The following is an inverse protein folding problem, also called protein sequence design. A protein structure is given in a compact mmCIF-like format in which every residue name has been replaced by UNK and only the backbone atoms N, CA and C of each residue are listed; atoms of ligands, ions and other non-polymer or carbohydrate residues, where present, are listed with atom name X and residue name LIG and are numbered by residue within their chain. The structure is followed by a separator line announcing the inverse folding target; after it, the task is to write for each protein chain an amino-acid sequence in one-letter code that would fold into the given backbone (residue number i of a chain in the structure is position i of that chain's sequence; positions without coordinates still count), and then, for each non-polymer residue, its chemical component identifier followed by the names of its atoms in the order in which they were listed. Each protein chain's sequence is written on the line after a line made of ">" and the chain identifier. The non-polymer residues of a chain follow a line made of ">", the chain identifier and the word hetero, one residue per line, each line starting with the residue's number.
data_IF_970437095012
#
_entry.id   IF_970437095012
#
_cell.length_a   1.000
_cell.length_b   1.000
_cell.length_c   1.000
_cell.angle_alpha   90.00
_cell.angle_beta   90.00
_cell.angle_gamma   90.00
#
_symmetry.space_group_name_H-M   'P 1'
#
loop_
_entity.id
_entity.type
_entity.pdbx_description
1 polymer ?
#
# COMPACT_ATOMS: atom_id res chain seq x y z
N UNK A 1 -6.59 -19.45 20.22
CA UNK A 1 -5.87 -18.83 19.58
C UNK A 1 -5.43 -19.84 18.82
N UNK A 2 -5.77 -19.93 17.25
CA UNK A 2 -4.56 -20.61 16.56
C UNK A 2 -3.44 -20.32 16.05
N UNK A 3 -2.75 -19.77 16.60
CA UNK A 3 -1.34 -18.70 16.13
C UNK A 3 -0.69 -19.46 14.61
N UNK A 4 -1.19 -20.21 14.16
CA UNK A 4 -0.50 -21.08 13.08
C UNK A 4 -0.97 -20.82 11.72
N UNK A 5 -2.22 -20.39 12.00
CA UNK A 5 -2.45 -19.79 10.94
C UNK A 5 -2.03 -18.85 10.26
N UNK A 6 -2.20 -18.64 8.30
CA UNK A 6 -1.11 -17.31 7.86
C UNK A 6 -2.66 -16.71 7.57
N UNK A 7 -2.33 -15.33 7.54
CA UNK A 7 -3.59 -14.18 7.30
C UNK A 7 -1.77 -13.54 6.15
N UNK A 8 -3.02 -13.81 4.89
CA UNK A 8 -2.75 -13.51 3.80
C UNK A 8 -3.06 -12.25 3.38
N UNK A 9 -2.14 -11.00 2.78
CA UNK A 9 -2.10 -10.02 2.41
C UNK A 9 -1.92 -9.78 1.37
N UNK A 10 -2.65 -9.05 -0.04
CA UNK A 10 -2.89 -8.64 -1.40
C UNK A 10 -2.00 -7.59 -1.24
N UNK A 11 -1.28 -6.93 -1.87
CA UNK A 11 -0.72 -5.44 -1.40
C UNK A 11 0.76 -5.33 -0.69
N UNK A 12 1.54 -4.39 -0.89
CA UNK A 12 2.36 -4.10 0.41
C UNK A 12 2.90 -2.77 0.32
N UNK A 13 1.78 -1.80 -0.65
CA UNK A 13 2.26 -0.23 -0.04
C UNK A 13 1.36 0.31 0.94
N UNK A 14 2.02 1.40 1.34
CA UNK A 14 1.47 2.26 2.51
C UNK A 14 0.60 1.72 3.34
N UNK A 15 -0.48 1.91 2.60
CA UNK A 15 -1.94 1.35 3.38
C UNK A 15 -1.90 0.08 4.21
N UNK A 16 -1.69 -0.55 3.14
CA UNK A 16 -1.59 -2.07 3.45
C UNK A 16 -0.20 -2.36 4.38
N UNK A 17 0.81 -1.83 4.22
CA UNK A 17 2.28 -1.63 4.76
C UNK A 17 1.39 -1.71 6.87
N UNK A 18 0.62 -0.49 7.30
CA UNK A 18 0.27 -0.08 8.18
C UNK A 18 -0.80 -1.81 8.74
N UNK A 19 -1.67 -2.47 7.69
CA UNK A 19 -2.30 -3.55 8.36
C UNK A 19 -1.45 -4.65 8.65
N UNK A 20 -0.20 -4.87 7.18
CA UNK A 20 0.91 -6.05 7.74
C UNK A 20 1.21 -5.92 9.03
N UNK A 21 1.87 -4.35 9.20
CA UNK A 21 2.58 -4.11 10.48
C UNK A 21 1.43 -4.85 11.80
N UNK A 22 0.63 -4.23 11.77
CA UNK A 22 -0.44 -4.21 13.04
C UNK A 22 -0.68 -5.85 13.07
N UNK A 23 -1.10 -6.75 12.28
CA UNK A 23 -1.15 -8.21 12.14
C UNK A 23 0.21 -8.74 12.93
N UNK A 24 1.55 -8.15 12.12
CA UNK A 24 2.66 -8.54 12.21
C UNK A 24 3.40 -8.54 14.39
N UNK A 25 2.39 -7.37 14.84
CA UNK A 25 3.15 -7.31 15.94
C UNK A 25 2.15 -7.78 17.14
N UNK A 26 1.01 -8.25 16.46
CA UNK A 26 -0.32 -9.01 17.41
C UNK A 26 0.89 -10.44 17.40
N UNK A 27 1.75 -10.62 16.71
CA UNK A 27 2.52 -12.28 16.71
C UNK A 27 1.50 -13.28 15.55
N UNK A 28 1.33 -12.60 14.57
CA UNK A 28 0.20 -13.23 13.66
C UNK A 28 1.16 -13.88 12.65
N UNK A 29 1.43 -14.89 11.98
CA UNK A 29 2.08 -15.14 10.39
C UNK A 29 1.13 -14.37 9.29
N UNK A 30 1.72 -13.61 8.51
CA UNK A 30 1.90 -12.78 7.94
C UNK A 30 2.67 -13.06 6.28
N UNK A 31 1.66 -13.27 5.17
CA UNK A 31 2.12 -13.48 4.33
C UNK A 31 1.60 -12.30 3.15
N UNK A 32 2.77 -11.51 2.59
CA UNK A 32 2.19 -10.43 1.45
C UNK A 32 2.59 -11.24 -0.13
N UNK A 33 1.40 -10.91 -0.25
CA UNK A 33 1.45 -10.76 -2.20
C UNK A 33 1.27 -9.82 -2.88
N UNK A 34 2.49 -9.45 -3.70
CA UNK A 34 2.87 -8.28 -4.27
C UNK A 34 3.19 -8.21 -6.00
N UNK A 35 2.61 -7.11 -6.66
CA UNK A 35 3.00 -7.32 -8.48
C UNK A 35 4.54 -7.23 -8.06
N UNK A 36 5.04 -7.79 -9.84
CA UNK A 36 6.03 -7.79 -9.90
C UNK A 36 7.26 -6.03 -9.99
N UNK A 37 5.78 -5.37 -10.47
CA UNK A 37 6.62 -3.93 -10.07
C UNK A 37 5.67 -3.19 -9.74
N UNK A 38 5.63 -2.81 -8.27
CA UNK A 38 5.31 -2.10 -7.25
C UNK A 38 5.25 -0.83 -7.74
N UNK A 39 4.14 0.17 -7.32
CA UNK A 39 4.03 1.78 -7.89
C UNK A 39 3.79 2.88 -6.52
N UNK A 40 4.50 2.06 -5.41
CA UNK A 40 4.04 2.96 -4.22
C UNK A 40 5.00 4.21 -4.06
N UNK A 41 4.48 5.26 -3.85
CA UNK A 41 4.98 6.51 -3.69
C UNK A 41 5.56 6.77 -2.52
N UNK A 42 4.87 6.08 -1.64
CA UNK A 42 5.53 6.36 -0.34
C UNK A 42 6.27 5.14 0.32
N UNK A 43 7.21 4.77 -0.52
CA UNK A 43 8.21 3.92 -0.68
C UNK A 43 8.66 3.32 0.58
N UNK A 44 9.50 4.97 1.66
CA UNK A 44 9.59 4.29 2.77
C UNK A 44 8.86 4.02 4.19
N UNK A 45 7.80 3.04 3.87
CA UNK A 45 6.68 2.86 4.70
C UNK A 45 5.71 2.17 3.53
N UNK A 46 6.73 1.45 2.77
CA UNK A 46 6.17 0.31 1.81
C UNK A 46 6.35 -1.07 1.78
N UNK A 47 6.10 -2.18 2.54
CA UNK A 47 6.90 -3.61 2.50
C UNK A 47 6.68 -3.78 0.98
N UNK A 48 6.35 -3.33 -0.18
CA UNK A 48 6.70 -3.60 -1.67
C UNK A 48 7.61 -3.60 -1.93
N UNK A 49 8.62 -2.79 -1.44
CA UNK A 49 10.23 -2.01 -1.43
C UNK A 49 10.60 -3.43 -1.60
N UNK A 50 10.62 -4.73 -0.71
CA UNK A 50 10.93 -5.95 -1.02
C UNK A 50 11.39 -6.50 -2.18
N UNK A 51 9.77 -5.99 -3.46
CA UNK A 51 10.14 -6.64 -3.96
C UNK A 51 11.33 -6.58 -5.46
N UNK A 52 11.62 -4.65 -5.24
CA UNK A 52 13.51 -4.49 -5.73
C UNK A 52 14.69 -4.87 -5.11
N UNK A 53 14.26 -4.58 -3.81
CA UNK A 53 15.55 -4.21 -2.66
C UNK A 53 15.81 -5.86 -2.42
N UNK A 54 15.19 -7.16 -2.46
CA UNK A 54 15.15 -8.13 -1.38
C UNK A 54 14.74 -8.27 -0.40
N UNK A 55 14.89 -6.64 0.47
CA UNK A 55 14.53 -6.62 2.00
C UNK A 55 13.82 -5.49 2.02
N UNK A 56 12.68 -4.91 3.22
CA UNK A 56 12.30 -3.96 3.32
C UNK A 56 12.37 -3.89 4.93
N UNK A 57 12.35 -2.61 5.61
CA UNK A 57 12.35 -2.53 7.08
C UNK A 57 11.57 -1.29 7.06
N UNK A 58 10.45 -1.64 8.07
CA UNK A 58 9.29 -0.28 8.38
C UNK A 58 8.80 -0.71 10.02
N UNK A 59 9.10 0.61 10.48
CA UNK A 59 8.74 0.43 11.91
C UNK A 59 9.56 -0.87 13.09
N UNK A 60 11.00 -1.42 12.10
CA UNK A 60 11.29 -2.76 13.29
C UNK A 60 10.74 -3.77 12.32
N UNK A 61 9.67 -4.03 11.74
CA UNK A 61 9.27 -5.29 10.57
C UNK A 61 10.01 -5.11 9.40
N UNK A 62 10.81 -6.32 9.31
CA UNK A 62 11.74 -6.48 8.11
C UNK A 62 10.69 -7.60 7.16
N UNK A 63 10.15 -7.37 5.95
CA UNK A 63 9.61 -7.68 4.83
C UNK A 63 10.63 -8.21 3.98
N UNK A 64 10.68 -9.75 3.87
CA UNK A 64 11.87 -10.41 3.05
C UNK A 64 11.15 -11.01 1.66
N UNK A 65 11.59 -10.69 0.57
CA UNK A 65 11.57 -11.46 -0.76
C UNK A 65 11.55 -12.37 -1.28
N UNK A 66 10.64 -13.56 -0.87
CA UNK A 66 11.16 -15.01 -1.01
C UNK A 66 10.42 -15.58 -2.68
N UNK A 67 10.87 -16.26 -2.69
CA UNK A 67 10.57 -17.70 -4.17
C UNK A 67 9.43 -18.61 -3.88
N UNK A 68 9.80 -19.06 -3.08
CA UNK A 68 8.92 -20.80 -2.74
C UNK A 68 8.36 -20.15 -0.93
N UNK A 69 7.07 -21.30 -0.71
CA UNK A 69 6.85 -21.14 0.32
C UNK A 69 7.81 -21.74 1.97
N UNK A 70 8.60 -22.84 0.80
CA UNK A 70 9.89 -23.41 2.17
C UNK A 70 10.56 -21.74 2.32
N UNK A 71 11.16 -21.09 1.43
CA UNK A 71 11.67 -19.84 2.39
C UNK A 71 10.54 -18.74 2.79
N UNK A 72 9.87 -18.66 2.74
CA UNK A 72 8.35 -17.86 3.49
C UNK A 72 8.43 -18.93 5.07
N UNK A 73 8.92 -20.30 5.17
CA UNK A 73 8.64 -20.52 6.65
C UNK A 73 10.21 -20.26 7.63
N UNK A 74 10.91 -20.00 6.90
CA UNK A 74 12.36 -19.77 7.37
C UNK A 74 11.63 -18.03 7.85
N UNK A 75 11.35 -17.32 7.11
CA UNK A 75 11.09 -16.14 7.17
C UNK A 75 10.35 -15.56 8.63
N UNK A 76 9.21 -16.35 8.44
CA UNK A 76 8.53 -16.36 9.76
C UNK A 76 9.08 -16.98 10.53
N UNK A 77 9.67 -18.06 11.08
CA UNK A 77 10.81 -18.42 11.67
C UNK A 77 11.35 -17.61 11.89
N UNK A 78 12.16 -16.31 11.73
CA UNK A 78 12.89 -15.61 12.36
C UNK A 78 11.88 -14.50 12.68
N UNK A 79 10.66 -14.36 12.92
CA UNK A 79 9.59 -13.49 12.72
C UNK A 79 9.52 -12.05 12.12
N UNK A 80 9.89 -12.53 10.73
CA UNK A 80 9.98 -11.57 9.68
C UNK A 80 8.90 -12.00 8.96
N UNK A 81 8.44 -10.72 7.87
CA UNK A 81 7.02 -11.17 7.10
C UNK A 81 7.72 -11.57 5.81
N UNK A 82 7.36 -12.57 4.73
CA UNK A 82 7.75 -12.94 3.95
C UNK A 82 6.81 -12.20 2.23
N UNK A 83 7.16 -11.83 1.17
CA UNK A 83 6.37 -11.28 0.64
C UNK A 83 7.05 -11.85 -0.81
N UNK A 84 5.83 -12.32 -1.61
CA UNK A 84 6.09 -13.24 -3.08
C UNK A 84 5.34 -12.35 -3.78
N UNK A 85 6.13 -12.43 -5.51
CA UNK A 85 5.34 -12.56 -6.29
C UNK A 85 4.20 -13.13 -7.15
N UNK A 86 3.22 -12.13 -6.54
CA UNK A 86 2.02 -12.96 -6.96
C UNK A 86 0.89 -12.14 -7.55
N UNK A 87 0.59 -11.11 -8.08
CA UNK A 87 -0.33 -10.15 -8.59
C UNK A 87 -1.36 -10.67 -8.53
N UNK A 88 -1.57 -12.10 -9.15
CA UNK A 88 -3.17 -13.09 -9.52
C UNK A 88 -3.24 -14.01 -8.00
N UNK A 89 -2.50 -13.85 -7.07
CA UNK A 89 -3.04 -14.64 -5.56
C UNK A 89 -3.16 -16.39 -6.07
N UNK A 90 -2.66 -16.70 -7.41
CA UNK A 90 -2.24 -18.22 -7.92
C UNK A 90 -1.56 -18.92 -6.76
N UNK A 91 -1.01 -18.72 -5.51
CA UNK A 91 -0.83 -18.99 -4.56
C UNK A 91 -2.26 -19.53 -3.33
N UNK A 92 -2.95 -18.98 -3.15
CA UNK A 92 -4.01 -18.91 -2.14
C UNK A 92 -4.69 -20.47 -2.28
N UNK A 93 -4.75 -20.91 -3.46
CA UNK A 93 -5.13 -22.53 -2.95
C UNK A 93 -3.96 -23.29 -1.89
N UNK A 94 -2.91 -23.36 -2.38
CA UNK A 94 -1.74 -24.01 -1.89
C UNK A 94 -1.91 -23.19 -0.63
N UNK A 95 -1.79 -22.07 -0.44
CA UNK A 95 -1.08 -21.59 0.75
C UNK A 95 -2.44 -21.93 1.90
N UNK A 96 -3.78 -21.97 1.50
CA UNK A 96 -5.22 -22.16 2.42
C UNK A 96 -5.17 -20.78 3.67
N UNK A 97 -5.02 -20.03 3.20
CA UNK A 97 -5.05 -18.96 4.55
C UNK A 97 -6.51 -18.71 5.19
N UNK A 98 -6.39 -18.67 7.16
CA UNK A 98 -7.12 -18.50 7.64
C UNK A 98 -8.27 -17.34 6.99
N UNK A 99 -7.52 -15.90 6.32
CA UNK A 99 -7.80 -14.59 6.40
C UNK A 99 -7.32 -13.99 4.87
N UNK A 100 -8.06 -14.20 4.03
CA UNK A 100 -7.38 -13.06 2.82
C UNK A 100 -7.95 -11.82 3.12
N UNK A 101 -7.01 -10.65 3.30
CA UNK A 101 -7.15 -8.91 3.28
C UNK A 101 -6.84 -8.72 1.70
N UNK A 102 -7.63 -7.99 0.82
CA UNK A 102 -7.13 -7.46 -0.40
C UNK A 102 -6.93 -5.87 0.49
N UNK A 103 -5.40 -5.40 0.03
CA UNK A 103 -5.20 -4.05 0.13
C UNK A 103 -4.12 -3.45 -0.99
N UNK A 104 -4.57 -4.05 -2.61
CA UNK A 104 -4.51 -3.16 -3.20
C UNK A 104 -4.37 -2.07 -3.44
N UNK A 105 -5.84 -1.37 -3.12
CA UNK A 105 -5.91 -0.17 -3.29
C UNK A 105 -6.34 0.53 -5.15
N UNK A 106 -6.25 -0.65 -5.65
CA UNK A 106 -7.10 -0.15 -7.33
C UNK A 106 -8.22 0.15 -7.63
N UNK A 107 -9.05 0.89 -6.30
CA UNK A 107 -10.19 0.83 -6.83
C UNK A 107 -11.17 0.78 -7.71
N UNK A 108 -10.75 -0.92 -7.56
CA UNK A 108 -11.81 -1.58 -8.54
C UNK A 108 -11.67 -3.10 -7.71
N UNK A 109 -12.07 -4.34 -7.73
CA UNK A 109 -11.81 -5.57 -7.66
C UNK A 109 -11.20 -5.96 -8.74
N UNK A 110 -9.36 -6.75 -8.35
CA UNK A 110 -8.67 -7.78 -9.17
C UNK A 110 -8.86 -8.96 -8.92
N UNK A 111 -9.70 -9.41 -8.83
CA UNK A 111 -10.03 -10.83 -8.79
C UNK A 111 -10.22 -11.76 -7.12
N UNK A 112 -10.19 -10.76 -6.31
CA UNK A 112 -10.31 -11.48 -5.00
C UNK A 112 -11.68 -11.69 -4.68
N UNK A 113 -12.18 -12.64 -3.98
CA UNK A 113 -13.58 -13.37 -4.20
C UNK A 113 -13.69 -14.08 -2.62
N UNK A 114 -15.03 -14.33 -2.04
CA UNK A 114 -15.64 -14.92 -1.02
C UNK A 114 -14.75 -15.91 -0.77
N UNK A 115 -14.63 -16.71 -1.66
CA UNK A 115 -13.84 -18.54 -1.32
C UNK A 115 -12.35 -18.70 -1.66
N UNK A 116 -11.92 -17.27 -1.43
CA UNK A 116 -10.06 -17.64 -1.58
C UNK A 116 -10.25 -17.92 0.26
N UNK A 117 -10.89 -17.51 1.27
CA UNK A 117 -10.39 -17.89 2.53
C UNK A 117 -11.72 -17.93 3.27
N UNK A 118 -11.44 -18.71 4.47
CA UNK A 118 -13.15 -18.86 5.28
C UNK A 118 -13.08 -16.82 5.74
N UNK A 119 -11.82 -16.05 5.73
CA UNK A 119 -12.61 -14.72 5.85
C UNK A 119 -12.11 -13.61 4.74
N UNK A 120 -12.68 -12.95 4.25
CA UNK A 120 -12.23 -12.09 3.36
C UNK A 120 -12.75 -10.62 3.64
N UNK A 121 -11.28 -10.08 3.26
CA UNK A 121 -11.63 -8.51 3.60
C UNK A 121 -10.91 -7.90 2.80
N UNK A 122 -11.65 -6.56 2.09
CA UNK A 122 -11.11 -5.75 1.28
C UNK A 122 -11.10 -4.22 1.66
N UNK A 123 -9.91 -3.13 1.34
CA UNK A 123 -9.79 -2.10 1.89
C UNK A 123 -10.54 -1.43 0.81
N UNK A 124 -11.11 -0.45 1.05
CA UNK A 124 -11.93 0.59 0.37
C UNK A 124 -12.55 0.64 -1.10
N UNK A 125 -12.70 1.65 -1.59
CA UNK A 125 -13.97 0.77 -2.30
C UNK A 125 -13.80 0.18 -3.64
N UNK A 126 -14.19 -0.29 -4.26
CA UNK A 126 -14.22 -1.50 -5.53
C UNK A 126 -14.45 -2.80 -5.11
N UNK A 127 -14.99 -2.57 -3.55
CA UNK A 127 -15.63 -4.29 -3.98
C UNK A 127 -17.22 -3.93 -2.50
N UNK A 128 -17.95 -4.97 -2.97
CA UNK A 128 -19.10 -5.06 -2.38
C UNK A 128 -19.12 -6.09 -1.19
N UNK A 129 -19.69 -5.60 -0.03
CA UNK A 129 -19.23 -6.50 1.06
C UNK A 129 -20.63 -7.09 1.25
N UNK A 130 -20.52 -8.78 1.49
CA UNK A 130 -21.29 -9.95 1.32
C UNK A 130 -21.76 -10.78 -0.24
N UNK A 131 -21.05 -9.97 -0.63
CA UNK A 131 -21.22 -10.27 -2.70
C UNK A 131 -19.49 -10.78 -2.96
N UNK A 132 -18.84 -9.78 -3.05
CA UNK A 132 -17.27 -9.51 -3.62
C UNK A 132 -16.21 -10.35 -2.41
N UNK A 133 -16.02 -9.94 -1.29
CA UNK A 133 -16.17 -10.24 0.19
C UNK A 133 -16.65 -10.17 1.64
N UNK A 134 -16.60 -10.96 2.55
CA UNK A 134 -17.28 -10.72 3.60
C UNK A 134 -17.74 -9.21 4.08
N UNK A 135 -16.29 -8.48 4.06
CA UNK A 135 -16.14 -7.78 5.15
C UNK A 135 -15.42 -6.22 3.94
N UNK A 136 -15.87 -5.22 4.00
CA UNK A 136 -15.24 -4.20 3.43
C UNK A 136 -14.77 -2.94 4.69
N UNK A 137 -13.90 -2.38 4.58
CA UNK A 137 -13.03 -1.58 5.97
C UNK A 137 -13.12 -0.03 5.11
N UNK A 138 -13.52 0.77 5.15
CA UNK A 138 -13.86 2.24 4.70
C UNK A 138 -12.56 3.01 5.01
N UNK A 139 -11.94 3.36 3.93
CA UNK A 139 -10.56 4.33 3.69
C UNK A 139 -10.45 5.68 3.57
N UNK A 140 -11.78 6.24 3.10
CA UNK A 140 -12.13 7.44 3.27
C UNK A 140 -12.29 8.45 4.41
N UNK A 141 -10.43 9.05 4.18
CA UNK A 141 -10.36 10.34 5.44
C UNK A 141 -11.94 10.88 5.86
N UNK A 142 -12.21 10.75 7.82
CA UNK A 142 -13.22 11.44 8.40
C UNK A 142 -13.83 10.31 9.46
N UNK A 143 -14.88 10.90 9.84
CA UNK A 143 -15.64 10.04 10.76
C UNK A 143 -15.58 8.44 10.24
N UNK A 144 -15.85 8.50 9.01
CA UNK A 144 -15.96 6.50 8.96
C UNK A 144 -14.64 5.97 8.77
N UNK A 145 -13.93 6.55 8.11
CA UNK A 145 -12.57 5.97 8.26
C UNK A 145 -12.28 4.83 9.30
N UNK A 146 -11.81 3.39 8.66
CA UNK A 146 -11.76 2.44 9.27
C UNK A 146 -13.19 1.85 9.63
N UNK A 147 -14.39 1.92 9.47
CA UNK A 147 -15.59 1.62 9.41
C UNK A 147 -15.41 -0.04 9.01
N UNK A 148 -16.16 -0.75 9.70
CA UNK A 148 -16.45 -2.31 9.43
C UNK A 148 -17.69 -1.93 8.23
N UNK A 149 -17.66 -2.37 6.92
CA UNK A 149 -18.81 -2.75 5.79
C UNK A 149 -18.99 -4.47 5.76
N UNK A 150 -20.58 -4.19 6.53
CA UNK A 150 -21.10 -6.02 6.81
C UNK A 150 -21.97 -6.09 5.05
N UNK A 151 -22.35 -4.85 4.48
CA UNK A 151 -23.19 -4.93 3.32
C UNK A 151 -23.15 -3.81 2.90
N UNK A 152 -22.86 -3.91 1.76
CA UNK A 152 -22.67 -2.87 0.39
C UNK A 152 -21.46 -2.14 0.24
N UNK A 153 -21.19 -0.53 -0.08
CA UNK A 153 -20.02 -0.84 -0.34
C UNK A 153 -18.99 0.45 0.15
N UNK A 154 -17.77 0.59 -0.06
CA UNK A 154 -17.44 1.87 0.99
C UNK A 154 -17.74 3.42 -0.05
N UNK A 155 -17.21 4.37 0.57
CA UNK A 155 -17.68 5.63 -0.52
C UNK A 155 -16.40 5.55 -1.63
N UNK A 156 -17.22 5.74 -2.35
CA UNK A 156 -16.67 5.99 -4.09
C UNK A 156 -15.51 7.06 -3.85
N UNK A 157 -14.85 6.34 -4.83
CA UNK A 157 -12.76 7.51 -4.82
C UNK A 157 -13.99 8.51 -5.95
N UNK A 158 -13.71 9.80 -5.05
CA UNK A 158 -13.64 10.38 -5.74
C UNK A 158 -13.10 11.66 -6.72
N UNK A 159 -11.30 10.96 -6.31
CA UNK A 159 -9.92 11.04 -7.43
C UNK A 159 -10.00 12.60 -6.42
N UNK A 160 -9.99 12.78 -6.06
CA UNK A 160 -9.63 14.64 -4.88
C UNK A 160 -9.28 13.91 -3.72
N UNK A 161 -8.13 14.78 -3.38
CA UNK A 161 -6.90 13.68 -2.06
C UNK A 161 -7.67 14.63 -1.18
N UNK A 162 -7.28 14.28 0.12
CA UNK A 162 -7.43 15.17 1.43
C UNK A 162 -7.40 16.13 1.61
N UNK A 163 -7.66 17.32 2.35
CA UNK A 163 -7.20 18.60 2.66
C UNK A 163 -6.20 18.30 3.67
N UNK A 164 -4.84 18.87 3.51
CA UNK A 164 -3.70 18.97 4.45
C UNK A 164 -2.97 20.56 4.39
N UNK A 165 -2.94 20.87 5.60
CA UNK A 165 -2.04 22.35 5.32
C UNK A 165 -2.70 23.42 4.41
N UNK A 166 -4.15 23.32 3.66
CA UNK A 166 -4.95 24.04 3.04
C UNK A 166 -4.86 23.89 1.70
N UNK A 167 -3.73 22.58 1.70
CA UNK A 167 -3.74 21.79 -0.29
C UNK A 167 -4.51 20.59 -0.39
N UNK A 168 -4.93 20.35 -1.20
CA UNK A 168 -5.95 19.02 -1.63
C UNK A 168 -4.71 18.49 -3.31
N UNK A 169 -5.47 18.82 -4.10
CA UNK A 169 -5.00 18.36 -5.70
C UNK A 169 -3.14 18.89 -6.21
N UNK A 170 -3.72 19.87 -5.32
CA UNK A 170 -1.75 20.36 -5.39
C UNK A 170 -0.71 20.25 -4.80
N UNK A 171 -0.92 19.08 -4.14
CA UNK A 171 0.30 18.26 -2.94
C UNK A 171 0.07 16.74 -4.33
N UNK A 172 -0.39 16.58 -5.09
CA UNK A 172 0.01 15.39 -5.85
C UNK A 172 0.30 15.47 -7.32
N UNK A 173 1.05 15.15 -7.58
CA UNK A 173 1.90 15.44 -8.95
C UNK A 173 1.79 13.68 -9.90
N UNK A 174 1.17 14.01 -10.46
CA UNK A 174 1.13 13.34 -11.88
C UNK A 174 2.02 13.61 -13.19
N UNK A 175 2.33 12.71 -14.01
CA UNK A 175 3.05 12.61 -14.84
C UNK A 175 1.91 13.01 -16.03
N UNK A 176 2.96 14.38 -16.41
CA UNK A 176 2.43 15.04 -17.79
C UNK A 176 2.37 14.32 -19.25
N UNK A 177 3.10 12.87 -19.61
CA UNK A 177 3.15 12.80 -20.28
C UNK A 177 3.50 10.97 -20.17
N UNK A 178 3.24 9.96 -20.83
CA UNK A 178 4.09 8.55 -20.82
C UNK A 178 5.86 8.48 -21.14
N UNK A 179 5.94 7.66 -20.25
CA UNK A 179 7.59 7.54 -20.46
C UNK A 179 7.86 6.62 -19.44
N UNK A 180 9.61 6.86 -19.43
CA UNK A 180 10.43 6.21 -17.99
C UNK A 180 10.29 7.34 -17.04
N UNK A 181 9.92 7.43 -15.75
CA UNK A 181 10.22 7.81 -14.67
C UNK A 181 11.72 8.13 -14.37
N UNK A 182 12.33 9.16 -14.14
CA UNK A 182 13.61 9.32 -13.19
C UNK A 182 13.92 10.15 -12.60
N UNK A 183 14.04 9.93 -11.11
CA UNK A 183 14.06 10.73 -9.96
C UNK A 183 15.34 11.61 -9.69
N UNK A 184 15.35 13.14 -9.53
CA UNK A 184 16.16 14.05 -9.42
C UNK A 184 16.34 14.03 -7.82
N UNK A 185 15.18 14.07 -7.07
CA UNK A 185 15.29 14.45 -5.24
C UNK A 185 14.88 13.15 -4.82
N UNK A 186 14.77 13.23 -3.69
CA UNK A 186 14.96 12.17 -2.47
C UNK A 186 13.32 12.14 -1.85
N UNK A 187 13.26 11.34 -1.41
CA UNK A 187 11.80 11.48 -0.23
C UNK A 187 12.56 12.20 0.97
N UNK A 188 11.40 13.00 1.57
CA UNK A 188 12.27 13.38 2.92
C UNK A 188 12.81 15.37 1.91
N UNK A 189 13.45 15.49 0.84
CA UNK A 189 13.82 16.90 0.46
C UNK A 189 12.40 17.43 0.81
N UNK A 190 12.87 18.91 1.36
CA UNK A 190 12.71 20.22 1.19
C UNK A 190 12.16 20.92 -0.44
N UNK A 191 11.33 20.93 -1.09
CA UNK A 191 10.91 21.73 -2.33
C UNK A 191 10.03 22.84 -2.25
N UNK A 192 10.08 23.56 -2.78
CA UNK A 192 9.72 25.13 -3.72
C UNK A 192 9.01 25.09 -5.05
N UNK A 193 7.77 25.73 -4.66
CA UNK A 193 6.85 25.90 -6.01
C UNK A 193 7.50 26.39 -7.24
N UNK A 194 7.53 24.95 -8.59
CA UNK A 194 8.44 24.90 -9.66
C UNK A 194 9.60 24.15 -9.04
N UNK A 195 10.08 23.53 -8.35
CA UNK A 195 11.26 22.57 -8.29
C UNK A 195 10.81 21.22 -9.10
N UNK A 196 11.93 20.92 -9.66
CA UNK A 196 11.84 19.85 -10.88
C UNK A 196 12.55 18.73 -9.60
N UNK A 197 11.58 18.16 -9.21
CA UNK A 197 11.44 16.32 -8.33
C UNK A 197 12.19 15.25 -9.46
N UNK A 198 11.86 15.50 -10.69
CA UNK A 198 11.92 14.08 -11.33
C UNK A 198 11.83 14.87 -12.74
N UNK A 199 12.40 13.72 -13.75
CA UNK A 199 12.40 14.02 -15.43
C UNK A 199 11.42 12.99 -15.94
N UNK A 200 10.44 12.38 -16.79
CA UNK A 200 10.16 11.77 -18.04
C UNK A 200 11.00 11.84 -19.02
N UNK A 201 11.42 10.36 -19.49
CA UNK A 201 11.93 10.23 -20.65
C UNK A 201 11.12 9.29 -21.80
N UNK A 202 10.42 9.79 -22.17
CA UNK A 202 9.77 9.14 -23.50
C UNK A 202 10.42 8.35 -24.38
N UNK A 203 9.75 7.50 -25.36
CA UNK A 203 10.69 6.76 -25.86
C UNK A 203 10.96 7.54 -27.37
N UNK A 204 10.98 8.80 -27.81
CA UNK A 204 12.16 9.24 -28.61
C UNK A 204 13.36 10.32 -28.17
N UNK A 205 13.28 10.17 -26.77
CA UNK A 205 14.67 10.12 -25.92
C UNK A 205 14.38 11.32 -25.44
N UNK A 206 13.00 12.24 -25.77
CA UNK A 206 12.74 13.86 -24.87
C UNK A 206 12.68 13.27 -23.61
N UNK A 207 13.36 14.37 -22.52
CA UNK A 207 13.10 14.52 -21.20
C UNK A 207 12.13 16.03 -20.98
N UNK A 208 11.12 15.19 -19.99
CA UNK A 208 9.96 16.29 -19.29
C UNK A 208 10.23 16.81 -18.36
N UNK A 209 10.18 17.79 -17.60
CA UNK A 209 10.70 17.77 -16.12
C UNK A 209 9.21 17.52 -15.48
N UNK A 210 9.13 17.07 -14.62
CA UNK A 210 8.09 16.92 -13.24
C UNK A 210 8.08 18.00 -12.09
N UNK A 211 7.43 18.98 -11.79
CA UNK A 211 7.89 19.87 -10.52
C UNK A 211 6.42 19.45 -9.73
N UNK A 212 6.71 20.48 -8.88
CA UNK A 212 5.82 20.83 -7.50
C UNK A 212 5.03 21.95 -8.11
N UNK A 213 3.75 21.71 -7.39
CA UNK A 213 3.03 23.06 -7.85
C UNK A 213 3.03 23.85 -6.22
N UNK A 214 3.58 23.58 -4.93
CA UNK A 214 3.16 23.92 -3.59
C UNK A 214 4.83 23.63 -3.26
N UNK A 215 5.33 24.05 -2.19
CA UNK A 215 6.25 24.45 -0.66
C UNK A 215 6.05 23.07 -0.08
N UNK A 216 6.91 22.45 0.34
CA UNK A 216 6.92 21.73 1.37
C UNK A 216 7.97 20.41 1.55
N UNK A 217 7.22 19.35 1.90
CA UNK A 217 8.53 18.07 1.85
C UNK A 217 8.08 17.34 1.13
N UNK A 218 9.05 16.43 0.50
CA UNK A 218 8.56 15.31 -0.76
C UNK A 218 8.01 13.76 0.01
N UNK A 219 6.87 14.22 0.10
CA UNK A 219 6.82 13.19 1.22
C UNK A 219 6.59 11.88 0.41
N UNK A 220 6.30 11.51 -0.55
CA UNK A 220 6.23 10.70 -1.60
C UNK A 220 6.72 10.40 -3.57
N UNK A 221 7.14 9.88 -3.23
CA UNK A 221 8.03 9.58 -5.02
C UNK A 221 8.31 8.52 -5.61
N UNK A 222 7.79 8.73 -6.62
CA UNK A 222 7.52 7.07 -7.58
C UNK A 222 9.78 6.61 -7.71
N UNK A 223 9.65 5.42 -7.96
CA UNK A 223 10.62 5.18 -8.21
C UNK A 223 11.41 4.99 -9.36
N UNK A 224 12.84 5.19 -9.40
CA UNK A 224 13.33 5.60 -10.81
C UNK A 224 13.17 4.47 -12.14
N UNK A 225 13.45 4.30 -12.81
CA UNK A 225 12.87 3.50 -13.95
C UNK A 225 11.66 2.85 -13.99
N UNK A 226 10.76 3.36 -13.46
CA UNK A 226 9.37 3.03 -13.44
C UNK A 226 8.50 3.75 -14.51
N UNK A 227 7.63 2.60 -15.31
CA UNK A 227 7.19 3.51 -16.72
C UNK A 227 5.92 3.66 -16.15
N UNK A 228 5.36 4.78 -17.04
CA UNK A 228 4.47 6.00 -16.29
C UNK A 228 3.33 5.78 -17.66
N UNK A 229 2.24 6.17 -17.47
CA UNK A 229 1.26 6.79 -18.34
C UNK A 229 1.21 7.64 -17.85
N UNK A 230 0.69 8.89 -18.98
CA UNK A 230 0.36 10.31 -18.70
C UNK A 230 -1.02 10.52 -17.41
N UNK A 231 -1.23 11.08 -16.58
CA UNK A 231 -1.78 11.18 -15.24
C UNK A 231 -1.58 10.26 -14.48
N UNK A 232 -0.53 9.29 -14.38
CA UNK A 232 -0.41 8.48 -13.45
C UNK A 232 0.33 9.20 -11.96
N UNK A 233 0.03 8.78 -10.91
CA UNK A 233 0.47 9.41 -9.81
C UNK A 233 1.96 9.24 -9.38
N UNK A 234 3.23 10.28 -9.42
CA UNK A 234 4.41 10.22 -9.25
C UNK A 234 5.12 10.44 -8.36
N UNK A 235 3.87 11.71 -7.36
CA UNK A 235 5.25 12.16 -6.15
C UNK A 235 3.61 12.59 -5.30
N UNK A 236 3.73 12.56 -4.03
CA UNK A 236 3.13 13.66 -2.78
C UNK A 236 4.12 14.82 -2.24
N UNK A 237 3.70 16.00 -2.23
CA UNK A 237 4.10 17.07 -1.34
C UNK A 237 3.53 17.17 0.01
N UNK A 238 4.13 17.29 1.23
CA UNK A 238 3.15 17.41 2.21
C UNK A 238 4.05 19.28 2.67
N UNK A 239 2.52 20.16 2.81
CA UNK A 239 3.04 21.51 3.23
C UNK A 239 3.63 22.00 4.25
N UNK A 240 3.50 21.22 5.62
CA UNK A 240 4.12 20.88 6.69
C UNK A 240 5.27 20.75 7.12
N UNK A 241 6.45 21.44 6.69
CA UNK A 241 7.89 21.47 6.98
C UNK A 241 8.58 20.82 8.04
N UNK A 242 7.75 21.03 8.93
CA UNK A 242 8.06 20.48 10.20
C UNK A 242 7.72 19.12 10.52
N UNK A 243 6.94 18.39 9.73
CA UNK A 243 6.08 16.82 9.89
C UNK A 243 7.46 15.57 8.73
N UNK A 244 8.20 16.10 8.79
CA UNK A 244 9.80 15.29 8.32
C UNK A 244 9.94 13.68 8.18
N UNK A 245 9.73 13.41 9.81
CA UNK A 245 9.74 12.38 9.99
C UNK A 245 8.33 11.23 9.62
N UNK A 246 7.28 11.71 9.66
CA UNK A 246 6.30 11.78 8.86
C UNK A 246 6.15 10.80 7.83
N UNK A 247 7.44 10.90 6.48
CA UNK A 247 7.95 10.67 5.60
C UNK A 247 7.93 9.12 6.22
N UNK A 248 8.62 8.85 6.71
CA UNK A 248 9.33 7.58 7.52
C UNK A 248 8.42 6.78 8.05
N UNK A 249 7.05 7.19 8.80
CA UNK A 249 6.06 7.00 9.82
C UNK A 249 5.11 6.04 8.83
N UNK A 250 4.46 5.00 9.35
CA UNK A 250 3.34 4.38 9.32
C UNK A 250 2.11 5.40 9.58
N UNK A 251 1.26 6.01 8.50
CA UNK A 251 -0.04 6.88 8.48
C UNK A 251 -1.10 6.55 9.63
N UNK A 252 -1.13 7.46 10.33
CA UNK A 252 -2.83 7.74 11.21
C UNK A 252 -3.61 6.74 10.52
N UNK A 253 -3.49 7.10 9.23
CA UNK A 253 -5.18 6.09 8.20
C UNK A 253 -4.76 5.26 8.15
N UNK A 254 -3.55 4.92 7.97
CA UNK A 254 -3.31 3.15 7.83
C UNK A 254 -3.44 2.44 9.23
N UNK A 255 -3.07 3.52 10.52
CA UNK A 255 -2.89 2.52 11.40
C UNK A 255 -4.45 2.34 11.70
N UNK A 256 -5.66 3.22 12.11
CA UNK A 256 -6.66 3.32 11.66
C UNK A 256 -7.45 2.10 11.43
N UNK A 257 -7.14 1.90 9.75
CA UNK A 257 -7.61 0.45 9.26
C UNK A 257 -7.17 -0.41 9.43
N UNK A 258 -5.72 -0.53 9.40
CA UNK A 258 -5.20 -1.91 10.60
C UNK A 258 -5.95 -2.01 11.67
N UNK A 259 -6.60 -1.59 12.43
CA UNK A 259 -7.43 -1.73 13.68
C UNK A 259 -8.39 -2.50 13.12
N UNK A 260 -9.38 -1.97 12.00
CA UNK A 260 -10.58 -2.60 12.12
C UNK A 260 -10.84 -4.22 11.24
N UNK A 261 -9.13 -4.21 10.56
CA UNK A 261 -8.69 -5.39 10.12
C UNK A 261 -7.93 -6.57 11.16
N UNK A 262 -7.81 -5.77 12.43
CA UNK A 262 -7.14 -6.75 13.69
C UNK A 262 -8.48 -7.21 14.35
N UNK A 263 -9.72 -6.82 14.56
CA UNK A 263 -10.81 -6.93 14.99
C UNK A 263 -11.05 -7.85 14.09
N UNK A 264 -11.42 -8.00 12.90
CA UNK A 264 -12.04 -8.61 11.74
C UNK A 264 -11.53 -10.25 12.05
N UNK A 265 -10.43 -9.86 12.17
CA UNK A 265 -9.21 -11.05 12.08
C UNK A 265 -9.46 -11.85 13.46
N UNK A 266 -9.03 -11.13 14.70
CA UNK A 266 -9.04 -11.49 16.30
C UNK A 266 -10.84 -12.40 16.46
N UNK A 267 -12.16 -11.92 15.58
CA UNK A 267 -13.06 -12.77 15.50
C UNK A 267 -13.36 -13.96 14.88
N UNK A 268 -12.60 -13.80 13.89
CA UNK A 268 -12.39 -15.17 12.91
C UNK A 268 -11.43 -16.02 13.86
N UNK A 269 -10.12 -15.41 14.33
CA UNK A 269 -9.23 -16.90 14.89
C UNK A 269 -9.46 -17.69 16.40
N UNK A 270 -10.64 -16.55 17.27
CA UNK A 270 -10.91 -16.66 18.45
C UNK A 270 -12.75 -17.70 18.49
N UNK A 271 -12.56 -18.32 17.48
CA UNK A 271 -13.97 -19.29 17.31
C UNK A 271 -13.44 -20.35 16.89
#
# INVERSE_FOLDING_TARGET
>A
MKRDEVILVRGGGDLATGTIHRLWSAGLKVLVLEAEQPAAIRRQVSVSEAVYEGEAVVEGMRATLVQTLDEAVVVWCRGDVPVMVDPKGALIPQVRPAVVVDAILAKRNLGTTRDMAPLTIALGPGFTAGEDVDFVVETKRGHRLGRIIREGIAVPNTGVPGVIGGYSTERVVHAAREGIFHELRAIGDVVEPGDVIAEIEAFDGTRTPVTTCIGGILRGLLRDGYPVTMGFKVADVDPRREELENCFLISDKARCIAGSVLELVAEQLWK
#
